data_IF_739308347782
#
_entry.id   IF_739308347782
#
_cell.length_a   1.000
_cell.length_b   1.000
_cell.length_c   1.000
_cell.angle_alpha   90.00
_cell.angle_beta   90.00
_cell.angle_gamma   90.00
#
_symmetry.space_group_name_H-M   'P 1'
#
loop_
_entity.id
_entity.type
_entity.pdbx_description
1 polymer ?
#
# COMPACT_ATOMS: atom_id res chain seq x y z
N UNK A 1 52.90 -40.23 35.90
CA UNK A 1 53.40 -40.77 34.65
C UNK A 1 53.12 -39.45 33.38
N UNK A 2 53.95 -38.51 33.29
CA UNK A 2 55.06 -38.95 32.14
C UNK A 2 54.09 -39.42 31.11
N UNK A 3 54.32 -38.33 29.55
CA UNK A 3 55.57 -37.96 29.04
C UNK A 3 54.90 -36.75 28.12
N UNK A 4 55.40 -35.47 28.36
CA UNK A 4 55.95 -34.65 26.77
C UNK A 4 55.01 -34.32 25.62
N UNK A 5 54.60 -33.44 25.48
CA UNK A 5 56.07 -32.34 25.43
C UNK A 5 56.25 -32.29 23.54
N UNK A 6 56.21 -30.77 22.99
CA UNK A 6 57.40 -30.24 21.92
C UNK A 6 56.14 -29.34 21.09
N UNK A 7 56.34 -27.95 20.98
CA UNK A 7 56.80 -27.26 20.40
C UNK A 7 57.13 -27.07 18.50
N UNK A 8 57.12 -26.29 17.77
CA UNK A 8 56.88 -24.89 18.07
C UNK A 8 57.43 -24.61 16.41
N UNK A 9 56.76 -22.58 16.32
CA UNK A 9 57.30 -21.86 15.54
C UNK A 9 57.08 -21.86 14.30
N UNK A 10 56.68 -20.95 13.47
CA UNK A 10 56.82 -19.48 12.95
C UNK A 10 57.58 -19.62 11.61
N UNK A 11 57.31 -18.76 10.59
CA UNK A 11 57.71 -17.80 9.66
C UNK A 11 57.17 -18.37 8.27
N UNK A 12 56.25 -17.75 8.02
CA UNK A 12 56.62 -15.65 7.12
C UNK A 12 57.53 -15.96 5.40
N UNK A 13 56.95 -15.25 4.80
CA UNK A 13 57.22 -14.42 3.60
C UNK A 13 57.44 -15.38 1.84
N UNK A 14 57.55 -14.74 0.84
CA UNK A 14 57.97 -14.64 -0.24
C UNK A 14 56.68 -15.13 -1.23
N UNK A 15 56.53 -13.58 -2.18
CA UNK A 15 56.31 -13.64 -3.53
C UNK A 15 56.66 -14.88 -4.25
N UNK A 16 55.91 -14.77 -5.93
CA UNK A 16 56.19 -14.49 -7.32
C UNK A 16 55.47 -15.22 -8.19
N UNK A 17 54.22 -14.49 -8.82
CA UNK A 17 54.04 -14.36 -10.34
C UNK A 17 53.54 -15.63 -10.98
N UNK A 18 52.84 -15.39 -11.68
CA UNK A 18 52.52 -15.20 -13.48
C UNK A 18 52.26 -16.88 -13.76
N UNK A 19 51.61 -16.84 -14.45
CA UNK A 19 50.96 -17.93 -15.44
C UNK A 19 49.60 -17.60 -16.16
N UNK A 20 49.35 -16.83 -17.83
CA UNK A 20 48.43 -16.57 -18.32
C UNK A 20 47.18 -18.05 -18.80
N UNK A 21 46.30 -18.14 -18.85
CA UNK A 21 45.63 -18.29 -20.30
C UNK A 21 44.23 -18.27 -20.09
N UNK A 22 43.51 -17.14 -20.91
CA UNK A 22 42.18 -17.85 -21.70
C UNK A 22 42.41 -17.77 -22.68
N UNK A 23 41.65 -17.91 -23.81
CA UNK A 23 40.05 -17.72 -23.90
C UNK A 23 38.62 -19.58 -23.64
N UNK A 24 37.82 -19.79 -23.33
CA UNK A 24 36.83 -20.40 -24.32
C UNK A 24 35.23 -19.81 -24.35
N UNK A 25 34.62 -19.16 -25.85
CA UNK A 25 33.25 -18.60 -25.90
C UNK A 25 32.39 -20.09 -25.91
N UNK A 26 31.44 -19.80 -25.18
CA UNK A 26 30.47 -21.22 -25.94
C UNK A 26 28.99 -20.27 -25.68
N UNK A 27 28.33 -20.01 -26.98
CA UNK A 27 26.75 -19.71 -26.77
C UNK A 27 26.73 -21.30 -26.91
N UNK A 28 25.07 -21.35 -25.95
CA UNK A 28 23.68 -21.77 -27.04
C UNK A 28 22.70 -21.48 -26.91
N UNK A 29 21.61 -20.59 -27.81
CA UNK A 29 20.74 -21.17 -28.33
C UNK A 29 19.04 -20.81 -27.45
N UNK A 30 18.20 -19.76 -27.93
CA UNK A 30 17.63 -19.79 -27.91
C UNK A 30 16.13 -20.66 -28.28
N UNK A 31 15.75 -21.63 -27.52
CA UNK A 31 14.32 -21.99 -28.05
C UNK A 31 13.00 -20.88 -28.08
N UNK A 32 12.36 -21.16 -28.79
CA UNK A 32 10.90 -20.10 -28.57
C UNK A 32 9.73 -21.84 -28.32
N UNK A 33 9.40 -21.70 -27.04
CA UNK A 33 8.09 -22.59 -27.10
C UNK A 33 7.03 -22.08 -27.56
N UNK A 34 6.48 -22.35 -28.49
CA UNK A 34 5.25 -22.03 -29.17
C UNK A 34 4.12 -23.13 -28.01
N UNK A 35 3.54 -22.61 -27.00
CA UNK A 35 2.06 -23.15 -26.44
C UNK A 35 0.57 -22.94 -27.21
N UNK A 36 0.37 -23.33 -28.36
CA UNK A 36 -0.79 -23.33 -29.24
C UNK A 36 -1.44 -24.30 -28.32
N UNK A 37 -2.43 -23.67 -27.28
CA UNK A 37 -3.46 -24.61 -27.16
C UNK A 37 -4.35 -24.89 -28.07
N UNK A 38 -5.11 -26.22 -28.48
CA UNK A 38 -5.81 -26.61 -28.88
C UNK A 38 -7.25 -26.93 -28.42
N UNK A 39 -8.45 -25.97 -28.44
CA UNK A 39 -9.53 -26.35 -28.17
C UNK A 39 -10.19 -26.91 -29.11
N UNK A 40 -10.11 -28.41 -29.24
CA UNK A 40 -11.19 -29.10 -30.03
C UNK A 40 -12.94 -28.43 -29.45
N UNK A 41 -13.37 -28.52 -30.60
CA UNK A 41 -15.11 -28.57 -30.40
C UNK A 41 -15.31 -29.67 -31.38
N UNK A 42 -16.47 -30.64 -30.75
CA UNK A 42 -17.53 -30.91 -31.59
C UNK A 42 -17.95 -30.59 -32.11
N UNK A 43 -18.26 -30.76 -33.62
CA UNK A 43 -19.23 -30.25 -34.21
C UNK A 43 -20.72 -31.51 -33.93
N UNK A 44 -21.74 -30.41 -33.93
CA UNK A 44 -22.80 -31.03 -34.33
C UNK A 44 -23.59 -29.80 -35.02
N UNK A 45 -24.26 -30.72 -35.97
CA UNK A 45 -24.85 -29.90 -37.02
C UNK A 45 -26.34 -29.49 -36.79
N UNK A 46 -26.93 -28.38 -37.45
CA UNK A 46 -28.28 -27.81 -37.84
C UNK A 46 -28.74 -27.23 -37.58
N UNK A 47 -29.87 -25.77 -38.40
CA UNK A 47 -30.43 -25.30 -37.92
C UNK A 47 -30.74 -23.27 -38.34
N UNK A 48 -30.65 -23.04 -39.82
CA UNK A 48 -31.24 -22.22 -40.48
C UNK A 48 -31.54 -21.27 -39.58
N UNK A 49 -31.24 -19.82 -39.19
CA UNK A 49 -32.24 -18.40 -39.56
C UNK A 49 -31.20 -17.13 -39.97
N UNK A 50 -31.38 -17.37 -41.62
CA UNK A 50 -31.37 -16.33 -42.15
C UNK A 50 -33.51 -15.96 -42.00
N UNK A 51 -33.56 -14.18 -42.12
CA UNK A 51 -34.95 -13.86 -42.34
C UNK A 51 -35.49 -13.19 -40.40
N UNK A 52 -34.76 -11.67 -39.63
CA UNK A 52 -35.81 -10.65 -39.60
C UNK A 52 -35.08 -9.38 -39.50
N UNK A 53 -34.88 -9.06 -40.45
CA UNK A 53 -35.78 -7.50 -40.15
C UNK A 53 -34.92 -6.64 -39.45
N UNK A 54 -34.07 -5.69 -40.05
CA UNK A 54 -34.35 -4.63 -40.75
C UNK A 54 -35.32 -4.03 -40.25
N UNK A 55 -35.21 -3.07 -39.10
CA UNK A 55 -35.73 -1.49 -38.66
C UNK A 55 -34.88 -0.68 -37.78
N UNK A 56 -34.88 0.16 -37.99
CA UNK A 56 -34.45 1.73 -37.34
C UNK A 56 -33.20 2.38 -38.14
N UNK A 57 -33.93 2.95 -39.00
CA UNK A 57 -33.14 3.91 -39.75
C UNK A 57 -33.61 5.37 -39.03
N UNK A 58 -32.93 6.10 -38.69
CA UNK A 58 -33.31 7.41 -38.70
C UNK A 58 -33.28 8.00 -37.40
N UNK A 59 -32.51 7.73 -36.18
CA UNK A 59 -32.01 9.44 -35.50
C UNK A 59 -30.91 9.53 -35.43
N UNK A 60 -30.80 10.70 -36.48
CA UNK A 60 -29.37 11.84 -36.14
C UNK A 60 -29.14 11.56 -34.59
N UNK A 61 -28.08 10.98 -34.42
CA UNK A 61 -26.96 10.99 -33.50
C UNK A 61 -26.17 11.97 -33.92
N UNK A 62 -26.42 13.07 -33.29
CA UNK A 62 -25.36 14.64 -33.05
C UNK A 62 -24.38 13.67 -31.97
N UNK A 63 -23.08 13.56 -32.87
CA UNK A 63 -21.87 13.13 -32.56
C UNK A 63 -21.64 14.78 -31.37
N UNK A 64 -21.70 14.80 -30.29
CA UNK A 64 -21.35 15.54 -29.40
C UNK A 64 -19.68 15.12 -29.15
N UNK A 65 -19.02 15.79 -30.11
CA UNK A 65 -18.03 15.32 -29.57
C UNK A 65 -17.67 16.19 -28.39
N UNK A 66 -17.24 15.21 -27.21
CA UNK A 66 -16.71 15.46 -26.27
C UNK A 66 -15.28 15.55 -25.86
N UNK A 67 -15.02 16.94 -26.49
CA UNK A 67 -13.51 17.80 -26.58
C UNK A 67 -13.19 18.33 -25.00
N UNK A 68 -12.90 16.97 -24.65
CA UNK A 68 -12.42 16.84 -23.13
C UNK A 68 -11.19 15.54 -23.07
N UNK A 69 -10.64 15.44 -24.35
CA UNK A 69 -9.25 14.46 -24.21
C UNK A 69 -8.15 15.78 -24.12
N UNK A 70 -7.76 16.09 -23.16
CA UNK A 70 -6.81 17.04 -23.28
C UNK A 70 -5.70 16.12 -22.66
N UNK A 71 -4.89 15.73 -23.47
CA UNK A 71 -3.76 14.12 -22.97
C UNK A 71 -4.28 12.96 -22.82
N UNK A 72 -4.75 12.49 -23.70
CA UNK A 72 -4.53 10.83 -24.07
C UNK A 72 -3.24 10.62 -23.07
N UNK A 73 -3.82 9.97 -21.85
CA UNK A 73 -2.44 9.06 -21.53
C UNK A 73 -2.33 7.95 -21.08
N UNK A 74 -1.41 7.52 -21.14
CA UNK A 74 -0.97 6.00 -21.01
C UNK A 74 -0.83 5.21 -19.66
N UNK A 75 -1.48 5.02 -18.97
CA UNK A 75 -1.44 3.73 -17.93
C UNK A 75 -0.54 2.85 -17.71
N UNK A 76 0.54 2.85 -16.75
CA UNK A 76 1.57 1.76 -16.92
C UNK A 76 1.61 2.07 -15.43
N UNK A 77 2.41 0.80 -14.58
CA UNK A 77 2.64 0.62 -13.80
C UNK A 77 4.38 0.30 -13.24
N UNK A 78 4.35 1.20 -12.06
CA UNK A 78 6.07 0.75 -11.55
C UNK A 78 6.23 0.15 -10.70
N UNK A 79 6.55 -1.31 -11.03
CA UNK A 79 6.53 -2.38 -9.68
C UNK A 79 7.13 -2.11 -8.67
N UNK A 80 8.08 -1.50 -8.79
CA UNK A 80 9.43 -1.22 -8.05
C UNK A 80 8.82 -0.54 -6.37
N UNK A 81 9.37 -1.58 -5.51
CA UNK A 81 9.09 -1.31 -4.00
C UNK A 81 10.52 -1.25 -3.11
N UNK A 82 10.50 -0.15 -2.25
CA UNK A 82 11.68 0.31 -1.45
C UNK A 82 12.13 -0.26 -0.59
N UNK A 83 11.42 -1.80 -0.15
CA UNK A 83 11.97 -3.06 0.35
C UNK A 83 11.28 -3.89 -0.20
N UNK A 84 11.92 -5.13 -0.74
CA UNK A 84 12.30 -5.99 -1.59
C UNK A 84 11.57 -6.30 -2.44
N UNK A 85 10.65 -7.42 -3.24
CA UNK A 85 10.00 -7.51 -4.10
C UNK A 85 8.25 -7.43 -4.29
N UNK A 86 7.86 -6.89 -4.98
CA UNK A 86 6.43 -7.07 -5.57
C UNK A 86 5.88 -8.61 -5.22
N UNK A 87 5.19 -9.30 -4.79
CA UNK A 87 4.91 -10.63 -4.61
C UNK A 87 3.23 -10.71 -6.15
N UNK A 88 3.83 -11.79 -6.74
CA UNK A 88 2.90 -12.39 -8.04
C UNK A 88 1.32 -12.03 -8.03
N UNK A 89 1.18 -12.54 -6.29
CA UNK A 89 -0.29 -11.80 -6.28
C UNK A 89 -0.54 -10.38 -5.72
N UNK A 90 0.15 -9.86 -5.51
CA UNK A 90 -0.06 -8.00 -5.14
C UNK A 90 0.45 -7.67 -6.58
N UNK A 91 1.03 -7.85 -7.06
CA UNK A 91 1.26 -7.44 -8.81
C UNK A 91 0.27 -7.50 -10.01
N UNK A 92 -0.28 -8.76 -9.89
CA UNK A 92 -1.54 -9.22 -10.33
C UNK A 92 -2.77 -8.21 -9.77
N UNK A 93 -2.93 -8.06 -8.82
CA UNK A 93 -3.92 -7.06 -7.91
C UNK A 93 -3.50 -5.47 -8.68
N UNK A 94 -2.18 -4.75 -8.43
CA UNK A 94 -1.89 -4.10 -9.06
C UNK A 94 -2.15 -3.80 -10.64
N UNK A 95 -1.73 -4.80 -11.43
CA UNK A 95 -2.10 -4.70 -12.59
C UNK A 95 -3.94 -5.02 -12.77
N UNK A 96 -4.39 -5.58 -12.36
CA UNK A 96 -5.74 -5.10 -12.30
C UNK A 96 -6.60 -3.92 -12.04
N UNK A 97 -5.91 -3.03 -11.13
CA UNK A 97 -5.94 -1.75 -10.83
C UNK A 97 -5.73 -0.44 -11.60
N UNK A 98 -4.58 -1.01 -12.07
CA UNK A 98 -4.02 -0.16 -13.66
C UNK A 98 -4.99 -0.63 -14.82
N UNK A 99 -5.55 -1.57 -15.13
CA UNK A 99 -6.34 -1.50 -16.34
C UNK A 99 -7.57 -0.89 -16.27
N UNK A 100 -8.16 -1.09 -14.65
CA UNK A 100 -9.46 -0.31 -14.49
C UNK A 100 -9.27 1.26 -14.44
N UNK A 101 -8.38 1.64 -13.91
CA UNK A 101 -7.60 2.92 -14.24
C UNK A 101 -7.99 3.83 -15.40
N UNK A 102 -7.34 2.85 -16.36
CA UNK A 102 -7.17 2.98 -17.56
C UNK A 102 -8.22 3.43 -18.15
N UNK A 103 -9.40 2.51 -17.64
CA UNK A 103 -10.62 2.55 -18.52
C UNK A 103 -11.23 3.68 -18.08
N UNK A 104 -11.50 4.01 -16.53
CA UNK A 104 -11.95 5.45 -15.82
C UNK A 104 -11.42 6.50 -16.37
N UNK A 105 -10.10 6.38 -16.91
CA UNK A 105 -9.48 7.78 -17.20
C UNK A 105 -9.68 8.00 -18.71
N UNK A 106 -10.11 6.65 -19.89
CA UNK A 106 -10.47 7.16 -21.00
C UNK A 106 -8.65 6.46 -21.72
N UNK A 107 -8.09 5.66 -21.47
CA UNK A 107 -6.52 5.73 -21.24
C UNK A 107 -6.29 4.61 -21.92
N UNK A 108 -5.31 4.20 -22.62
CA UNK A 108 -4.83 2.63 -22.48
C UNK A 108 -4.02 2.38 -21.55
N UNK A 109 -4.03 1.31 -21.25
CA UNK A 109 -2.91 0.05 -20.75
C UNK A 109 -1.91 -0.10 -21.42
N UNK A 110 -0.59 -0.22 -20.54
CA UNK A 110 0.69 -0.48 -21.12
C UNK A 110 1.39 -1.46 -20.68
N UNK A 111 0.89 -1.82 -19.84
CA UNK A 111 1.69 -2.90 -18.75
C UNK A 111 2.95 -2.22 -18.02
N UNK A 112 3.64 -2.87 -17.38
CA UNK A 112 4.95 -2.34 -16.96
C UNK A 112 5.28 -1.28 -17.48
N UNK A 113 6.16 -0.36 -16.78
CA UNK A 113 6.86 0.89 -17.44
C UNK A 113 8.04 0.39 -17.83
N UNK A 114 8.63 0.79 -19.02
CA UNK A 114 9.85 0.01 -19.52
C UNK A 114 10.51 1.81 -19.94
N UNK A 115 11.52 1.64 -19.32
CA UNK A 115 12.48 3.22 -19.41
C UNK A 115 13.14 3.71 -20.80
N UNK A 116 13.46 2.42 -21.38
CA UNK A 116 14.02 2.90 -22.82
C UNK A 116 12.68 2.50 -24.26
N UNK A 117 11.31 2.29 -23.91
CA UNK A 117 9.65 2.46 -24.32
C UNK A 117 9.26 3.76 -24.42
N UNK A 118 9.31 4.11 -26.24
CA UNK A 118 9.06 5.35 -26.72
C UNK A 118 7.93 5.56 -26.32
N UNK A 119 6.94 6.28 -25.50
CA UNK A 119 5.65 6.36 -25.23
C UNK A 119 4.76 7.52 -26.00
N UNK A 120 3.26 7.33 -26.79
CA UNK A 120 3.02 8.58 -27.55
C UNK A 120 2.41 9.61 -26.94
N UNK A 121 2.08 9.06 -25.85
CA UNK A 121 1.36 9.80 -24.96
C UNK A 121 2.10 10.12 -23.21
N UNK A 122 1.49 11.13 -22.79
CA UNK A 122 1.81 11.40 -21.79
C UNK A 122 1.54 10.14 -20.93
N UNK A 123 2.35 10.18 -19.42
CA UNK A 123 1.77 8.74 -18.38
C UNK A 123 1.07 8.86 -17.47
N UNK A 124 0.30 7.95 -16.83
CA UNK A 124 0.00 7.70 -15.83
C UNK A 124 0.28 6.89 -14.89
N UNK A 125 0.94 7.02 -13.64
CA UNK A 125 1.82 5.67 -13.02
C UNK A 125 0.73 5.29 -11.71
N UNK A 126 1.01 3.81 -11.67
CA UNK A 126 0.61 3.38 -11.22
C UNK A 126 1.88 2.61 -10.14
N UNK A 127 2.32 3.57 -9.16
CA UNK A 127 3.52 2.87 -8.18
C UNK A 127 3.12 1.78 -7.25
N UNK A 128 3.66 0.46 -7.28
CA UNK A 128 3.55 -0.43 -6.44
C UNK A 128 3.86 0.34 -4.78
N UNK A 129 4.86 1.34 -4.96
CA UNK A 129 5.18 1.91 -3.72
C UNK A 129 5.07 3.69 -3.51
N UNK A 130 5.06 4.51 -2.24
CA UNK A 130 5.48 5.76 -2.85
C UNK A 130 6.11 6.13 -2.64
N UNK A 131 6.31 6.97 -3.91
CA UNK A 131 7.54 7.63 -4.68
C UNK A 131 8.36 8.04 -3.65
N UNK A 132 9.59 8.56 -3.59
CA UNK A 132 10.85 9.08 -2.74
C UNK A 132 11.71 9.61 -3.58
N UNK A 133 11.38 11.02 -2.98
CA UNK A 133 12.46 12.07 -3.56
C UNK A 133 11.65 12.54 -5.44
N UNK A 134 12.19 14.10 -5.11
CA UNK A 134 11.38 15.14 -6.26
C UNK A 134 12.14 14.96 -7.47
N UNK A 135 13.49 14.46 -6.80
CA UNK A 135 14.45 14.49 -8.70
C UNK A 135 13.79 12.77 -9.45
N UNK A 136 13.49 11.44 -8.89
CA UNK A 136 13.08 10.73 -9.47
C UNK A 136 11.71 11.19 -9.96
N UNK A 137 11.05 11.86 -9.11
CA UNK A 137 9.62 11.80 -10.00
C UNK A 137 9.56 12.60 -10.47
N UNK A 138 10.69 13.82 -11.10
CA UNK A 138 10.73 14.84 -12.03
C UNK A 138 11.08 13.92 -13.22
N UNK A 139 12.25 13.06 -13.25
CA UNK A 139 12.62 11.92 -13.89
C UNK A 139 11.73 11.76 -14.87
N UNK A 140 10.78 10.81 -14.36
CA UNK A 140 9.64 10.14 -14.67
C UNK A 140 8.32 11.55 -15.06
N UNK A 141 8.29 12.30 -15.19
CA UNK A 141 7.75 13.62 -15.68
C UNK A 141 6.01 13.56 -14.81
N UNK A 142 6.55 13.36 -13.20
CA UNK A 142 5.44 13.28 -12.77
C UNK A 142 5.48 14.84 -11.31
N UNK A 143 4.25 15.14 -11.61
CA UNK A 143 4.54 16.64 -11.15
C UNK A 143 3.70 16.78 -10.22
N UNK A 144 2.33 16.03 -10.23
CA UNK A 144 1.21 16.49 -9.41
C UNK A 144 0.52 14.97 -9.44
N UNK A 145 -0.80 15.12 -8.49
CA UNK A 145 -2.15 14.11 -8.04
C UNK A 145 -2.70 13.40 -9.36
N UNK A 146 -2.32 14.26 -11.14
CA UNK A 146 -2.84 14.12 -11.72
C UNK A 146 -2.52 12.88 -12.54
N UNK A 147 -0.79 12.91 -11.96
CA UNK A 147 -0.14 12.19 -13.30
C UNK A 147 0.15 10.47 -12.01
N UNK A 148 -0.46 10.20 -11.46
CA UNK A 148 -0.29 9.02 -10.74
C UNK A 148 -1.19 8.15 -9.77
N UNK A 149 -1.44 7.32 -9.35
CA UNK A 149 -2.54 6.86 -8.58
C UNK A 149 -1.67 6.45 -7.04
N UNK A 150 -1.43 7.55 -6.43
CA UNK A 150 -0.07 7.11 -5.04
C UNK A 150 -0.31 8.38 -4.69
N UNK A 151 1.32 8.28 -4.22
CA UNK A 151 1.96 9.62 -3.84
C UNK A 151 3.27 9.64 -4.11
N UNK A 152 3.48 10.85 -3.66
CA UNK A 152 5.28 11.48 -3.95
C UNK A 152 5.71 11.85 -2.72
N UNK A 153 7.02 11.64 -1.90
CA UNK A 153 7.24 12.05 -0.43
C UNK A 153 9.19 12.81 -0.56
N UNK A 154 9.43 13.87 -0.15
CA UNK A 154 10.43 14.58 -0.33
C UNK A 154 11.35 13.43 0.32
N UNK A 155 11.00 12.55 1.37
CA UNK A 155 12.20 11.53 2.20
C UNK A 155 11.90 10.46 2.25
N UNK A 156 12.37 9.71 2.63
CA UNK A 156 11.94 8.31 2.62
C UNK A 156 10.86 7.64 3.99
N UNK A 157 11.36 8.37 4.90
CA UNK A 157 10.71 8.26 6.09
C UNK A 157 9.23 8.70 6.33
N UNK A 158 9.21 9.38 5.48
CA UNK A 158 7.87 10.26 5.67
C UNK A 158 6.49 9.51 4.29
N UNK A 159 7.28 8.46 4.33
CA UNK A 159 6.07 7.67 3.41
C UNK A 159 6.09 6.13 4.49
N UNK A 160 6.60 6.40 5.94
CA UNK A 160 7.21 5.27 6.91
C UNK A 160 6.22 5.47 8.19
N UNK A 161 5.88 4.91 9.02
CA UNK A 161 5.22 4.78 10.28
C UNK A 161 5.76 6.29 11.08
N UNK A 162 7.20 6.26 10.88
CA UNK A 162 7.98 7.45 11.60
C UNK A 162 7.53 8.47 11.39
N UNK A 163 6.83 9.22 10.36
CA UNK A 163 6.83 10.17 10.25
C UNK A 163 5.95 11.10 11.43
N UNK A 164 4.84 9.74 12.12
CA UNK A 164 3.88 10.52 13.08
C UNK A 164 4.19 11.10 14.40
N UNK A 165 5.16 10.17 14.65
CA UNK A 165 5.61 10.98 16.38
C UNK A 165 6.71 11.37 16.39
N UNK A 166 7.10 12.18 17.60
CA UNK A 166 7.94 12.83 18.31
C UNK A 166 9.61 12.14 18.49
N UNK A 167 10.16 12.88 18.08
CA UNK A 167 11.47 12.03 19.11
C UNK A 167 11.40 12.23 20.20
N UNK A 168 12.40 11.17 21.31
CA UNK A 168 11.97 11.24 22.43
C UNK A 168 13.02 12.32 22.84
N UNK A 169 14.21 13.18 22.50
CA UNK A 169 14.77 14.49 23.39
C UNK A 169 14.66 15.40 22.19
N UNK A 170 15.52 16.49 22.50
CA UNK A 170 15.66 17.58 21.37
C UNK A 170 16.95 17.50 20.76
N UNK A 171 17.87 16.40 21.44
CA UNK A 171 19.00 15.68 20.86
C UNK A 171 19.16 13.85 20.06
N UNK A 172 17.96 13.52 20.35
CA UNK A 172 17.71 12.25 19.75
C UNK A 172 18.35 12.14 18.32
N UNK A 173 18.20 11.42 17.85
CA UNK A 173 18.94 11.05 16.36
C UNK A 173 17.77 11.29 15.30
N UNK A 174 17.85 12.10 14.27
CA UNK A 174 16.76 12.02 13.49
C UNK A 174 17.09 12.06 11.80
N UNK A 175 16.16 11.77 10.99
CA UNK A 175 16.98 11.69 9.36
C UNK A 175 16.85 12.89 8.63
N UNK A 176 17.73 13.32 7.83
CA UNK A 176 17.53 14.18 7.07
C UNK A 176 16.22 14.97 6.97
N UNK A 177 15.65 16.15 6.47
CA UNK A 177 14.33 16.71 6.46
C UNK A 177 13.21 16.09 7.85
N UNK A 178 13.68 15.99 8.59
CA UNK A 178 13.40 16.08 10.05
C UNK A 178 12.07 17.12 10.35
N UNK A 179 10.94 17.36 10.29
CA UNK A 179 10.16 18.33 10.31
C UNK A 179 9.35 17.92 11.80
N UNK A 180 9.57 18.85 12.92
CA UNK A 180 9.51 18.43 14.32
C UNK A 180 7.86 19.08 14.58
N UNK A 181 7.02 20.10 13.35
CA UNK A 181 5.80 20.44 13.51
C UNK A 181 5.04 19.63 13.53
N UNK A 182 5.50 18.12 12.49
CA UNK A 182 4.45 17.31 12.43
C UNK A 182 3.91 16.92 13.64
N UNK A 183 4.76 16.32 14.33
CA UNK A 183 4.42 15.59 15.31
C UNK A 183 3.56 16.66 16.21
N UNK A 184 3.88 18.04 16.38
CA UNK A 184 3.16 19.28 17.02
C UNK A 184 1.61 18.87 16.67
N UNK A 185 1.46 19.22 15.44
CA UNK A 185 0.34 18.92 14.22
C UNK A 185 -0.92 18.03 14.40
N UNK A 186 0.13 17.06 14.91
CA UNK A 186 -0.66 15.74 14.78
C UNK A 186 -0.75 14.73 16.58
N UNK A 187 0.10 15.78 17.12
CA UNK A 187 -0.39 15.15 18.74
C UNK A 187 -1.81 14.74 18.97
N UNK A 188 -2.72 15.20 19.18
CA UNK A 188 -3.75 14.94 19.62
C UNK A 188 -4.78 14.13 18.63
N UNK A 189 -4.36 13.53 17.49
CA UNK A 189 -4.95 12.28 16.98
C UNK A 189 -4.22 11.39 16.23
N UNK A 190 -2.78 11.12 17.21
CA UNK A 190 -2.20 10.37 17.33
C UNK A 190 -2.51 9.57 18.83
N UNK A 191 -2.03 8.25 18.75
CA UNK A 191 -1.65 7.66 20.29
C UNK A 191 -0.63 8.19 20.81
N UNK A 192 -0.15 8.34 22.21
CA UNK A 192 1.40 8.45 22.90
C UNK A 192 2.51 7.55 22.53
N UNK A 193 3.17 8.48 21.90
CA UNK A 193 4.16 7.32 21.25
C UNK A 193 5.44 8.47 21.11
N UNK A 194 6.66 7.47 20.19
CA UNK A 194 8.11 8.45 19.91
C UNK A 194 8.26 7.18 18.46
N UNK A 195 9.20 8.30 17.48
CA UNK A 195 9.94 7.74 16.63
C UNK A 195 11.58 7.64 16.87
N UNK A 196 11.93 6.58 16.83
CA UNK A 196 13.61 6.35 17.51
C UNK A 196 14.54 5.66 16.00
N UNK A 197 15.49 6.15 15.91
CA UNK A 197 16.61 5.74 15.21
C UNK A 197 18.22 4.98 15.60
N UNK A 198 17.60 4.73 16.76
CA UNK A 198 19.13 4.21 17.53
C UNK A 198 18.34 3.45 18.67
N UNK A 199 19.41 2.58 19.35
CA UNK A 199 19.04 1.90 20.20
C UNK A 199 18.87 2.64 21.21
N UNK A 200 19.41 3.41 21.82
CA UNK A 200 19.35 4.64 23.17
C UNK A 200 18.32 5.40 23.03
N UNK A 201 17.87 5.90 22.24
CA UNK A 201 16.77 6.54 22.23
C UNK A 201 14.97 5.87 22.39
N UNK A 202 15.70 4.18 21.64
CA UNK A 202 14.22 3.44 21.29
C UNK A 202 14.82 3.25 23.04
N UNK A 203 15.47 2.28 23.85
CA UNK A 203 15.23 2.50 25.38
C UNK A 203 14.87 3.44 26.10
N UNK A 204 14.96 4.78 26.19
CA UNK A 204 14.39 5.87 26.60
C UNK A 204 13.16 5.55 26.22
N UNK A 205 12.49 6.03 25.07
CA UNK A 205 11.34 6.01 24.97
C UNK A 205 10.12 4.78 25.29
N UNK A 206 10.52 3.77 25.04
CA UNK A 206 9.80 2.62 25.74
C UNK A 206 9.81 2.42 27.15
N UNK A 207 11.00 3.06 28.02
CA UNK A 207 10.82 3.24 29.04
C UNK A 207 9.63 4.43 29.49
N UNK A 208 9.65 5.40 29.03
CA UNK A 208 8.67 6.00 29.62
C UNK A 208 7.60 6.01 29.04
N UNK A 209 7.23 4.73 28.32
CA UNK A 209 5.68 4.60 27.80
C UNK A 209 5.39 3.67 28.33
N UNK A 210 6.09 2.63 29.06
CA UNK A 210 5.91 1.37 30.00
C UNK A 210 5.02 2.08 31.44
N UNK A 211 5.63 3.42 31.99
CA UNK A 211 5.13 3.46 32.59
C UNK A 211 3.26 3.86 32.83
N UNK A 212 2.65 4.10 31.57
CA UNK A 212 1.35 3.91 31.01
C UNK A 212 0.79 2.54 30.32
N UNK A 213 1.29 1.43 30.32
CA UNK A 213 1.10 0.03 29.64
C UNK A 213 2.38 -0.22 29.32
N UNK A 214 1.72 -1.84 28.46
CA UNK A 214 2.33 -2.26 27.33
C UNK A 214 2.34 -1.55 26.15
N UNK A 215 3.41 -1.43 25.55
CA UNK A 215 4.13 -0.79 24.93
C UNK A 215 4.04 -1.32 23.33
N UNK A 216 3.02 -0.52 22.29
CA UNK A 216 3.59 -1.76 20.76
C UNK A 216 4.66 -1.04 19.82
N UNK A 217 5.52 -1.86 19.40
CA UNK A 217 6.67 -1.68 18.77
C UNK A 217 6.44 -2.21 17.16
N UNK A 218 7.10 -0.58 16.18
CA UNK A 218 6.30 -1.09 14.66
C UNK A 218 7.84 -1.07 13.82
N UNK A 219 8.31 -1.96 13.03
CA UNK A 219 9.20 -1.37 12.47
C UNK A 219 8.61 -0.28 11.32
N UNK A 220 9.59 0.37 10.78
CA UNK A 220 8.85 1.40 9.99
C UNK A 220 8.52 0.81 8.49
N UNK A 221 9.36 -0.18 8.21
CA UNK A 221 8.81 -0.84 6.90
C UNK A 221 7.78 -2.16 7.06
N UNK A 222 6.97 -2.32 7.80
CA UNK A 222 6.45 -3.03 8.30
C UNK A 222 5.23 -2.99 7.74
N UNK A 223 4.27 -3.69 6.89
CA UNK A 223 3.10 -4.15 5.92
C UNK A 223 1.60 -4.93 6.74
N UNK A 224 0.83 -4.42 6.35
CA UNK A 224 0.13 -5.05 7.08
C UNK A 224 -0.31 -6.02 8.04
N UNK A 225 0.24 -5.60 9.51
CA UNK A 225 0.35 -5.95 10.31
C UNK A 225 1.90 -6.55 11.04
N UNK A 226 2.62 -7.45 9.64
CA UNK A 226 3.38 -7.55 10.25
C UNK A 226 4.51 -6.89 10.93
N UNK A 227 5.70 -7.23 11.44
CA UNK A 227 6.94 -6.15 11.84
C UNK A 227 6.14 -5.32 13.50
N UNK A 228 4.95 -5.59 13.94
CA UNK A 228 4.75 -5.17 15.07
C UNK A 228 4.79 -6.16 16.38
N UNK A 229 5.25 -5.73 17.52
CA UNK A 229 4.95 -6.76 18.67
C UNK A 229 4.70 -5.76 19.69
N UNK A 230 3.90 -6.38 21.00
CA UNK A 230 3.64 -5.98 22.09
C UNK A 230 4.93 -6.08 23.14
N UNK A 231 4.85 -5.42 24.04
CA UNK A 231 5.77 -5.82 25.02
C UNK A 231 5.66 -4.89 26.61
N UNK A 232 5.78 -5.76 27.67
CA UNK A 232 5.20 -5.38 28.69
C UNK A 232 5.81 -5.19 29.68
N UNK A 233 6.93 -5.66 28.99
CA UNK A 233 7.92 -5.27 30.41
C UNK A 233 9.58 -4.83 29.56
N UNK A 234 10.25 -3.86 30.46
CA UNK A 234 11.66 -3.36 30.24
C UNK A 234 12.30 -4.52 29.37
N UNK A 235 12.18 -6.04 29.99
CA UNK A 235 13.04 -6.94 29.44
C UNK A 235 13.04 -7.40 28.27
N UNK A 236 11.19 -7.67 28.06
CA UNK A 236 10.72 -7.82 26.44
C UNK A 236 11.34 -6.86 25.65
N UNK A 237 11.19 -5.88 26.01
CA UNK A 237 12.04 -4.11 25.17
C UNK A 237 13.01 -4.62 24.90
N UNK A 238 14.17 -4.36 25.63
CA UNK A 238 15.45 -4.96 25.45
C UNK A 238 15.83 -6.16 24.46
N UNK A 239 14.75 -7.01 24.95
CA UNK A 239 15.68 -8.74 24.23
C UNK A 239 14.57 -8.23 22.57
N UNK A 240 13.50 -7.25 22.47
CA UNK A 240 13.12 -7.48 21.35
C UNK A 240 14.13 -6.11 20.75
N UNK A 241 14.49 -5.35 21.11
CA UNK A 241 15.21 -3.87 20.28
C UNK A 241 16.59 -4.76 20.08
N UNK A 242 17.70 -5.80 20.68
CA UNK A 242 18.28 -6.64 20.37
C UNK A 242 18.17 -8.08 19.21
N UNK A 243 16.66 -7.98 19.17
CA UNK A 243 16.61 -8.89 18.35
C UNK A 243 16.52 -7.54 16.24
N UNK A 244 15.78 -7.14 16.91
CA UNK A 244 15.87 -5.86 15.86
C UNK A 244 17.15 -5.83 14.94
N UNK A 245 17.85 -5.86 13.65
CA UNK A 245 19.07 -5.55 13.61
C UNK A 245 19.13 -4.09 13.50
N UNK A 246 20.59 -3.87 14.14
CA UNK A 246 21.39 -2.83 14.20
C UNK A 246 21.07 -1.60 12.78
N UNK A 247 21.09 -2.49 11.46
CA UNK A 247 20.85 -1.59 10.55
C UNK A 247 19.55 -1.80 9.99
N UNK A 248 18.58 -2.10 10.47
CA UNK A 248 16.97 -2.11 9.78
C UNK A 248 16.70 -0.78 11.00
N UNK A 249 17.35 -0.84 11.96
CA UNK A 249 16.87 0.62 12.94
C UNK A 249 17.94 1.63 12.50
N UNK A 250 18.75 1.92 12.19
CA UNK A 250 19.33 2.90 11.36
C UNK A 250 18.69 3.49 10.10
N UNK A 251 18.57 2.66 9.40
CA UNK A 251 17.92 2.24 7.53
C UNK A 251 16.45 3.55 7.81
N UNK A 252 15.49 2.72 8.53
CA UNK A 252 14.38 2.74 8.57
C UNK A 252 13.77 3.87 10.03
N UNK A 253 13.84 3.37 11.00
CA UNK A 253 13.77 3.71 12.65
C UNK A 253 12.72 2.76 12.95
N UNK A 254 12.32 2.82 14.14
CA UNK A 254 11.29 2.21 15.01
C UNK A 254 10.02 2.94 15.88
N UNK A 255 8.96 2.88 15.56
CA UNK A 255 8.03 3.21 16.44
C UNK A 255 7.49 2.76 17.91
N UNK A 256 7.83 3.45 18.67
CA UNK A 256 7.13 2.63 20.09
C UNK A 256 5.80 3.75 20.22
N UNK A 257 4.54 3.12 20.79
CA UNK A 257 3.55 3.93 21.24
C UNK A 257 2.77 3.01 22.32
N UNK A 258 1.66 3.85 22.94
CA UNK A 258 0.81 3.32 23.42
C UNK A 258 0.01 1.80 22.96
N UNK A 259 -0.02 0.94 23.62
CA UNK A 259 -0.93 -0.41 22.83
C UNK A 259 -2.16 -0.52 24.01
N UNK A 260 -2.99 -0.58 22.60
CA UNK A 260 -4.80 -0.63 23.18
C UNK A 260 -4.98 -2.10 22.98
N UNK A 261 -6.09 -2.86 24.10
CA UNK A 261 -6.85 -3.56 23.73
C UNK A 261 -8.30 -3.44 23.20
N UNK A 262 -8.90 -4.38 22.86
CA UNK A 262 -10.19 -4.80 21.92
C UNK A 262 -10.29 -3.38 21.13
N UNK A 263 -9.33 -3.76 20.10
CA UNK A 263 -8.97 -2.89 18.87
C UNK A 263 -10.04 -3.13 17.77
N UNK A 264 -10.46 -1.50 17.24
CA UNK A 264 -11.12 -1.82 16.13
C UNK A 264 -10.30 -0.72 14.96
N UNK A 265 -9.83 -1.53 14.17
CA UNK A 265 -8.96 -0.45 12.77
C UNK A 265 -9.89 0.26 11.69
N UNK A 266 -10.06 0.87 11.43
CA UNK A 266 -10.21 1.87 10.60
C UNK A 266 -9.48 2.48 9.43
N UNK A 267 -9.74 2.34 8.16
CA UNK A 267 -9.54 2.79 6.88
C UNK A 267 -9.99 3.88 6.96
N UNK A 268 -9.70 5.23 6.72
CA UNK A 268 -9.65 6.31 6.18
C UNK A 268 -8.88 6.75 5.19
N UNK A 269 -9.42 7.14 3.98
CA UNK A 269 -8.83 7.70 2.86
C UNK A 269 -9.63 8.77 1.78
N UNK A 270 -8.73 8.86 0.86
CA UNK A 270 -8.78 9.86 -0.47
C UNK A 270 -8.40 9.35 -1.65
N UNK A 271 -8.95 9.12 -2.69
CA UNK A 271 -8.78 9.14 -4.23
C UNK A 271 -9.45 10.56 -4.81
N UNK A 272 -8.28 10.75 -5.94
CA UNK A 272 -8.24 11.49 -6.75
C UNK A 272 -8.14 10.83 -8.12
N UNK A 273 -8.99 10.59 -8.83
CA UNK A 273 -8.84 9.68 -10.33
C UNK A 273 -10.16 10.68 -11.65
N UNK A 274 -9.47 11.10 -12.48
CA UNK A 274 -10.19 11.49 -13.69
C UNK A 274 -11.08 12.47 -13.36
N UNK A 275 -10.37 13.79 -12.38
CA UNK A 275 -11.02 14.93 -12.05
C UNK A 275 -12.56 14.38 -11.05
N UNK A 276 -12.66 13.23 -10.70
CA UNK A 276 -13.46 13.07 -9.57
C UNK A 276 -12.44 13.04 -8.27
N UNK A 277 -13.29 12.83 -6.97
CA UNK A 277 -12.40 12.90 -5.59
C UNK A 277 -13.82 11.82 -4.55
N UNK A 278 -13.29 11.24 -3.82
CA UNK A 278 -13.95 10.29 -3.43
C UNK A 278 -13.18 9.79 -2.00
N UNK A 279 -13.83 10.50 -1.10
CA UNK A 279 -13.26 9.91 0.40
C UNK A 279 -14.16 9.44 1.66
N UNK A 280 -13.41 8.38 1.54
CA UNK A 280 -14.36 7.15 2.53
C UNK A 280 -13.73 6.55 3.80
N UNK A 281 -14.89 6.03 5.05
CA UNK A 281 -14.16 5.01 5.91
C UNK A 281 -14.62 3.80 5.55
N UNK A 282 -14.08 3.04 6.48
CA UNK A 282 -14.09 1.79 6.33
C UNK A 282 -13.57 0.75 7.60
N UNK A 283 -14.03 -0.44 8.05
CA UNK A 283 -13.63 -1.73 8.98
C UNK A 283 -12.78 -2.30 8.41
N UNK A 284 -11.28 -2.33 8.54
CA UNK A 284 -10.33 -3.45 8.62
C UNK A 284 -11.12 -4.54 8.97
N UNK A 285 -11.15 -6.13 8.39
CA UNK A 285 -10.90 -6.95 8.80
C UNK A 285 -9.73 -8.00 8.98
N UNK A 286 -9.47 -8.94 9.87
CA UNK A 286 -8.55 -9.90 9.75
C UNK A 286 -8.97 -11.66 9.35
N UNK A 287 -8.12 -11.50 8.51
CA UNK A 287 -8.11 -12.99 8.38
C UNK A 287 -7.14 -14.25 9.04
N UNK A 288 -7.45 -14.97 9.01
CA UNK A 288 -6.28 -16.47 8.93
C UNK A 288 -5.54 -16.52 8.42
N UNK A 289 -4.05 -16.43 7.74
CA UNK A 289 -3.15 -16.83 6.35
C UNK A 289 -2.96 -18.26 6.44
N UNK A 290 -2.10 -19.07 5.62
CA UNK A 290 -2.51 -20.28 5.60
C UNK A 290 -1.49 -20.69 6.25
N UNK A 291 -0.85 -19.89 7.28
CA UNK A 291 0.16 -20.64 8.08
C UNK A 291 -0.47 -20.50 10.39
N UNK A 292 -1.94 -19.67 10.05
CA UNK A 292 -2.75 -19.83 10.81
C UNK A 292 -2.51 -18.38 11.85
N UNK A 293 -1.53 -17.23 11.16
CA UNK A 293 -1.54 -16.29 11.87
C UNK A 293 -3.20 -15.06 11.02
N UNK A 294 -2.83 -14.42 12.08
CA UNK A 294 -4.15 -13.21 12.06
C UNK A 294 -3.66 -11.96 10.87
N UNK A 295 -3.50 -12.17 9.29
CA UNK A 295 -3.34 -10.65 8.54
C UNK A 295 -4.71 -10.13 8.36
N UNK A 296 -4.32 -8.96 7.73
CA UNK A 296 -5.44 -8.24 6.80
C UNK A 296 -5.82 -9.23 5.85
N UNK A 297 -7.30 -9.20 6.37
CA UNK A 297 -8.06 -9.70 5.33
C UNK A 297 -9.56 -9.36 4.10
N UNK A 298 -9.00 -7.55 4.42
CA UNK A 298 -9.65 -6.65 3.47
C UNK A 298 -10.41 -5.56 4.27
N UNK A 299 -11.10 -4.73 3.21
CA UNK A 299 -11.83 -3.82 3.92
C UNK A 299 -13.38 -3.14 3.46
N UNK A 300 -14.38 -3.06 4.32
CA UNK A 300 -15.41 -2.38 3.59
C UNK A 300 -15.54 -1.08 3.88
N UNK A 301 -15.90 -0.48 2.50
CA UNK A 301 -15.98 0.73 2.87
C UNK A 301 -16.90 1.68 2.68
N UNK A 302 -17.59 2.86 2.91
CA UNK A 302 -18.49 3.49 2.77
C UNK A 302 -17.79 4.44 1.89
N UNK A 303 -17.78 4.73 1.05
CA UNK A 303 -17.24 5.86 0.17
C UNK A 303 -18.31 7.07 -0.50
N UNK A 304 -17.82 8.44 -0.02
CA UNK A 304 -18.53 9.48 0.07
C UNK A 304 -18.07 10.30 -1.84
N UNK A 305 -18.70 10.82 -2.78
CA UNK A 305 -18.49 11.92 -3.24
C UNK A 305 -18.24 12.64 -3.43
N UNK A 306 -16.92 12.77 -2.80
CA UNK A 306 -16.12 14.51 -2.82
C UNK A 306 -15.02 14.11 -1.62
N UNK A 307 -14.73 15.37 -0.77
CA UNK A 307 -13.68 15.90 -0.17
C UNK A 307 -14.00 15.22 1.12
N UNK A 308 -13.66 15.02 2.09
CA UNK A 308 -13.60 15.09 3.40
C UNK A 308 -14.61 15.42 4.56
N UNK A 309 -15.16 16.61 3.58
CA UNK A 309 -16.31 18.05 4.35
C UNK A 309 -17.65 16.53 3.99
N UNK A 310 -17.76 16.57 3.10
CA UNK A 310 -18.67 15.64 1.98
C UNK A 310 -18.81 14.20 2.80
N UNK A 311 -17.36 13.74 3.21
CA UNK A 311 -17.96 12.45 3.95
C UNK A 311 -18.40 12.34 5.39
N UNK A 312 -18.11 13.57 6.14
CA UNK A 312 -18.76 14.70 7.34
C UNK A 312 -19.65 14.57 7.57
N UNK A 313 -20.49 14.75 6.74
CA UNK A 313 -22.20 15.21 6.27
C UNK A 313 -23.07 13.55 6.40
N UNK A 314 -22.35 12.50 6.21
CA UNK A 314 -23.25 11.51 6.43
C UNK A 314 -23.70 11.03 7.78
N UNK A 315 -24.93 10.65 7.73
CA UNK A 315 -25.18 10.15 9.13
C UNK A 315 -23.89 8.68 9.72
N UNK A 316 -23.21 9.41 10.74
CA UNK A 316 -22.30 9.16 11.40
C UNK A 316 -22.49 9.02 13.11
N UNK A 317 -21.67 7.83 13.52
CA UNK A 317 -21.91 7.82 14.98
C UNK A 317 -20.49 8.67 15.59
N UNK A 318 -19.92 9.04 16.92
CA UNK A 318 -19.27 9.92 17.12
C UNK A 318 -17.66 9.39 16.86
N UNK A 319 -17.75 7.47 17.34
CA UNK A 319 -16.53 7.61 16.96
C UNK A 319 -16.28 7.53 15.46
N UNK A 320 -16.88 6.90 14.53
CA UNK A 320 -16.34 7.61 13.59
C UNK A 320 -16.31 8.45 13.09
N UNK A 321 -16.85 9.95 13.34
CA UNK A 321 -16.79 11.06 13.21
C UNK A 321 -15.32 11.50 13.84
N UNK A 322 -14.95 10.84 14.93
CA UNK A 322 -13.65 11.26 15.31
C UNK A 322 -12.38 10.76 14.64
N UNK A 323 -12.60 9.25 14.10
CA UNK A 323 -11.61 8.70 13.06
C UNK A 323 -11.65 9.54 11.67
N UNK A 324 -12.47 9.80 11.19
CA UNK A 324 -12.57 10.85 10.02
C UNK A 324 -11.65 11.94 10.53
N UNK A 325 -12.23 12.94 11.06
CA UNK A 325 -11.74 14.34 11.68
C UNK A 325 -10.08 13.98 11.75
N UNK A 326 -9.77 12.90 12.83
CA UNK A 326 -8.47 12.45 12.64
C UNK A 326 -7.32 12.18 11.68
N UNK A 327 -8.29 11.56 10.76
CA UNK A 327 -7.32 11.72 9.29
C UNK A 327 -7.21 12.80 8.20
N UNK A 328 -8.65 13.30 8.68
CA UNK A 328 -8.57 15.30 8.22
C UNK A 328 -6.97 15.84 8.67
N UNK A 329 -7.20 15.68 9.86
CA UNK A 329 -6.27 17.02 10.53
C UNK A 329 -4.85 15.94 10.31
N UNK A 330 -4.31 14.83 10.07
CA UNK A 330 -3.04 14.08 9.57
C UNK A 330 -2.88 14.49 8.65
N UNK A 331 -3.91 14.81 7.56
CA UNK A 331 -2.93 14.49 6.41
C UNK A 331 -3.01 15.90 5.89
N UNK A 332 -3.62 16.90 6.53
CA UNK A 332 -3.22 18.00 6.62
C UNK A 332 -2.15 18.45 6.87
N UNK A 333 -1.92 17.87 8.12
CA UNK A 333 -0.21 18.35 8.56
C UNK A 333 0.86 17.93 8.42
N UNK A 334 0.24 16.78 7.07
CA UNK A 334 1.36 16.15 6.23
C UNK A 334 1.94 17.26 4.91
N UNK A 335 0.77 16.99 4.72
CA UNK A 335 1.55 18.23 3.49
C UNK A 335 1.43 19.99 3.48
N UNK A 336 1.39 20.04 4.94
CA UNK A 336 1.86 21.87 5.32
C UNK A 336 3.37 21.39 5.93
N UNK A 337 3.49 20.35 6.58
CA UNK A 337 4.75 19.87 6.79
C UNK A 337 5.82 19.55 5.74
N UNK A 338 5.43 19.19 5.02
CA UNK A 338 6.17 18.39 3.65
C UNK A 338 5.58 19.23 2.34
N UNK A 339 5.69 20.28 1.93
CA UNK A 339 5.09 21.05 0.74
C UNK A 339 5.57 20.40 -0.47
N UNK A 340 6.82 20.04 -0.51
CA UNK A 340 6.74 19.41 -2.20
C UNK A 340 5.77 17.97 -2.42
N UNK A 341 5.28 17.15 -0.77
CA UNK A 341 4.33 16.00 -1.16
C UNK A 341 3.01 16.08 -1.51
N UNK A 342 2.89 15.53 -2.67
CA UNK A 342 1.98 15.48 -3.11
C UNK A 342 1.03 13.57 -3.32
N UNK A 343 -0.15 14.06 -2.84
CA UNK A 343 -0.72 12.40 -3.48
C UNK A 343 -2.10 12.24 -3.95
N UNK A 344 -2.69 11.76 -4.78
CA UNK A 344 -3.58 11.71 -5.51
C UNK A 344 -4.34 10.15 -4.95
N UNK A 345 -3.69 9.66 -3.87
CA UNK A 345 -4.38 8.16 -3.20
C UNK A 345 -3.80 7.98 -1.78
N UNK A 346 -4.42 8.32 -0.67
CA UNK A 346 -4.17 8.40 0.42
C UNK A 346 -5.10 7.27 1.34
N UNK A 347 -4.72 6.68 1.97
CA UNK A 347 -4.87 6.06 3.62
C UNK A 347 -4.40 6.54 4.65
N UNK A 348 -5.37 6.46 5.69
CA UNK A 348 -4.90 6.48 7.32
C UNK A 348 -5.69 5.39 7.83
N UNK A 349 -4.72 4.35 8.43
CA UNK A 349 -5.33 3.60 9.59
C UNK A 349 -5.46 4.12 10.87
N UNK A 350 -6.78 3.96 11.59
CA UNK A 350 -7.16 4.56 12.58
C UNK A 350 -7.43 3.43 13.50
N UNK A 351 -6.77 3.52 15.09
CA UNK A 351 -7.13 2.59 16.16
C UNK A 351 -7.78 3.35 16.70
N UNK A 352 -8.81 2.36 17.10
CA UNK A 352 -10.15 2.81 18.45
C UNK A 352 -10.00 1.23 19.79
N UNK A 353 -10.06 1.60 20.62
CA UNK A 353 -9.92 0.89 21.28
C UNK A 353 -9.52 1.59 23.13
N UNK A 354 -9.24 0.38 24.29
CA UNK A 354 -9.06 1.05 25.19
C UNK A 354 -7.50 0.46 25.70
N UNK A 355 -6.96 1.55 26.83
CA UNK A 355 -5.56 2.25 26.87
C UNK A 355 -5.63 1.03 28.25
N UNK A 356 -4.53 0.53 28.95
CA UNK A 356 -4.05 0.06 30.15
C UNK A 356 -4.87 1.01 31.40
N UNK A 357 -5.09 1.90 31.32
CA UNK A 357 -6.04 2.75 32.22
C UNK A 357 -7.31 2.54 32.31
N UNK A 358 -7.90 1.60 31.27
CA UNK A 358 -9.04 1.50 30.65
C UNK A 358 -10.08 2.57 30.27
N UNK A 359 -9.39 3.86 29.04
CA UNK A 359 -9.88 4.75 29.00
C UNK A 359 -9.85 4.43 27.42
N UNK A 360 -11.29 4.74 26.76
CA UNK A 360 -11.20 4.84 25.29
C UNK A 360 -10.61 5.79 24.80
N UNK A 361 -9.74 5.00 23.46
CA UNK A 361 -8.57 6.35 23.00
C UNK A 361 -8.26 5.67 21.27
N UNK A 362 -8.51 6.96 20.94
CA UNK A 362 -8.68 7.02 18.78
C UNK A 362 -7.34 7.24 18.45
N UNK A 363 -6.95 6.96 17.78
CA UNK A 363 -5.41 7.37 16.73
C UNK A 363 -4.93 7.21 15.63
N UNK A 364 -4.65 7.97 14.57
CA UNK A 364 -3.68 7.59 13.60
C UNK A 364 -2.97 6.97 14.07
N UNK A 365 -2.33 5.35 12.89
CA UNK A 365 -1.85 4.43 13.32
C UNK A 365 -0.79 4.63 12.79
N UNK A 366 -0.50 4.82 10.99
CA UNK A 366 -0.03 4.69 10.01
C UNK A 366 -0.91 5.35 9.00
N UNK A 367 0.01 6.19 7.94
CA UNK A 367 -0.36 6.14 6.80
C UNK A 367 -0.09 5.08 5.82
N UNK A 368 -1.00 5.17 4.32
CA UNK A 368 -0.29 4.55 3.13
C UNK A 368 -0.93 5.44 1.69
N UNK A 369 0.48 6.18 1.35
CA UNK A 369 0.40 6.81 0.16
C UNK A 369 0.49 6.16 -1.57
N UNK A 370 0.35 5.04 -1.40
CA UNK A 370 0.96 3.06 -2.52
C UNK A 370 -0.65 2.85 -2.54
N UNK A 371 -0.77 2.41 -3.58
CA UNK A 371 -1.46 1.24 -3.68
C UNK A 371 -1.69 -0.03 -2.83
N UNK A 372 -2.77 -0.11 -2.10
CA UNK A 372 -2.89 -1.11 -0.84
C UNK A 372 -4.29 -2.31 -0.83
N UNK A 373 -4.30 -2.75 0.05
CA UNK A 373 -5.60 -3.29 0.31
C UNK A 373 -7.14 -3.07 0.29
N UNK A 374 -7.27 -1.63 0.23
CA UNK A 374 -8.48 -0.70 0.10
C UNK A 374 -8.54 -0.63 -1.33
N UNK A 375 -7.53 -0.41 -2.37
CA UNK A 375 -7.45 0.41 -3.86
C UNK A 375 -9.04 -0.61 -4.21
N UNK A 376 -8.89 -1.80 -4.40
CA UNK A 376 -10.18 -2.31 -4.87
C UNK A 376 -11.37 -1.85 -4.72
N UNK A 377 -11.28 -1.71 -3.35
CA UNK A 377 -12.90 -0.89 -3.35
C UNK A 377 -12.95 0.43 -3.24
N UNK A 378 -12.12 1.36 -3.50
CA UNK A 378 -11.46 2.68 -3.82
C UNK A 378 -12.09 2.86 -5.05
N UNK A 379 -11.61 1.99 -5.95
CA UNK A 379 -11.72 1.73 -7.39
C UNK A 379 -13.17 1.27 -7.97
N UNK A 380 -13.66 0.80 -7.62
CA UNK A 380 -15.21 0.00 -7.61
C UNK A 380 -15.94 1.07 -7.18
N UNK A 381 -15.51 2.02 -6.11
CA UNK A 381 -16.57 3.33 -5.91
C UNK A 381 -16.35 4.28 -6.99
N UNK A 382 -15.27 4.13 -7.76
CA UNK A 382 -14.77 5.49 -8.65
C UNK A 382 -15.67 5.17 -9.61
N UNK A 383 -15.54 3.77 -10.10
CA UNK A 383 -16.27 3.30 -11.21
C UNK A 383 -18.02 3.33 -11.29
N UNK A 384 -18.46 2.94 -10.24
CA UNK A 384 -19.96 3.32 -9.88
C UNK A 384 -20.44 5.00 -9.95
N UNK A 385 -19.51 5.59 -9.58
CA UNK A 385 -19.59 7.23 -9.79
C UNK A 385 -19.34 7.40 -10.77
N UNK A 386 -18.33 6.99 -12.01
CA UNK A 386 -18.55 7.11 -13.29
C UNK A 386 -19.64 6.72 -14.18
N UNK A 387 -20.40 5.38 -13.54
CA UNK A 387 -21.20 4.73 -14.36
C UNK A 387 -22.43 6.21 -14.00
N UNK A 388 -22.75 6.20 -12.87
CA UNK A 388 -23.84 7.57 -12.25
C UNK A 388 -23.53 8.16 -11.97
N UNK A 389 -23.36 9.70 -12.43
CA UNK A 389 -23.62 10.94 -11.99
C UNK A 389 -24.10 11.33 -10.29
N UNK A 390 -25.17 10.91 -10.43
CA UNK A 390 -25.97 10.95 -9.78
C UNK A 390 -25.73 10.57 -8.14
N UNK A 391 -25.12 9.10 -8.31
CA UNK A 391 -24.37 8.41 -7.32
C UNK A 391 -23.72 9.28 -6.32
N UNK A 392 -24.50 9.64 -4.85
CA UNK A 392 -23.31 10.39 -4.06
C UNK A 392 -22.60 9.46 -2.87
N UNK A 393 -23.23 7.95 -2.60
CA UNK A 393 -22.37 7.45 -1.91
C UNK A 393 -22.26 5.83 -2.61
N UNK A 394 -21.05 5.10 -2.78
CA UNK A 394 -20.65 3.84 -2.77
C UNK A 394 -20.37 3.05 -1.22
N UNK A 395 -20.86 1.75 -1.64
CA UNK A 395 -20.75 0.70 -0.45
C UNK A 395 -19.60 -0.54 -1.31
N UNK A 396 -18.60 -0.38 -1.06
CA UNK A 396 -17.28 -1.49 -1.64
C UNK A 396 -16.60 -1.98 -0.47
N UNK A 397 -15.98 -3.53 -1.26
CA UNK A 397 -15.72 -4.59 -0.22
C UNK A 397 -13.87 -4.83 -0.75
N UNK A 398 -12.47 -4.99 -0.49
CA UNK A 398 -11.86 -5.39 -1.03
C UNK A 398 -11.62 -7.12 0.15
N UNK A 399 -11.82 -8.20 -0.15
CA UNK A 399 -11.30 -9.38 0.65
C UNK A 399 -10.24 -9.81 -0.08
N UNK A 400 -8.88 -10.42 0.78
CA UNK A 400 -8.34 -11.28 1.08
C UNK A 400 -8.67 -12.23 1.50
N UNK A 401 -8.14 -13.86 1.05
CA UNK A 401 -8.53 -14.87 2.23
C UNK A 401 -7.76 -15.79 1.21
N UNK A 402 -7.21 -16.83 2.27
CA UNK A 402 -6.12 -17.61 2.04
C UNK A 402 -6.32 -19.00 2.52
N UNK A 403 -6.33 -19.70 1.40
CA UNK A 403 -6.89 -21.02 1.10
C UNK A 403 -7.14 -22.21 -0.18
N UNK A 404 -7.01 -23.01 -0.53
CA UNK A 404 -7.32 -23.38 -1.74
C UNK A 404 -8.27 -23.33 -2.63
N UNK A 405 -9.62 -23.66 -1.60
CA UNK A 405 -11.06 -23.64 -2.03
C UNK A 405 -11.62 -22.76 -1.60
N UNK A 406 -11.74 -21.46 -2.33
CA UNK A 406 -13.11 -19.99 -1.38
C UNK A 406 -14.30 -19.72 -2.30
N UNK A 407 -15.24 -20.25 -1.65
CA UNK A 407 -16.80 -19.69 -1.96
C UNK A 407 -16.57 -18.49 -2.64
N UNK A 408 -16.82 -18.14 -3.78
CA UNK A 408 -16.84 -16.63 -3.90
C UNK A 408 -18.82 -15.71 -4.16
N UNK A 409 -18.70 -14.64 -3.87
CA UNK A 409 -20.16 -14.32 -3.77
C UNK A 409 -20.41 -13.66 -5.80
N UNK A 410 -21.83 -14.16 -5.98
CA UNK A 410 -21.85 -13.98 -7.17
C UNK A 410 -21.41 -12.71 -8.15
N UNK A 411 -21.27 -12.11 -7.39
CA UNK A 411 -20.92 -10.28 -7.67
C UNK A 411 -19.28 -10.21 -7.49
N UNK A 412 -18.36 -11.04 -7.24
CA UNK A 412 -17.53 -11.04 -6.71
C UNK A 412 -16.20 -10.49 -7.94
N UNK A 413 -15.76 -9.53 -8.34
CA UNK A 413 -14.74 -9.27 -9.39
C UNK A 413 -13.58 -10.03 -8.56
N UNK A 414 -12.99 -10.88 -9.30
CA UNK A 414 -11.14 -11.40 -9.16
C UNK A 414 -10.36 -10.19 -9.69
N UNK A 415 -9.50 -10.17 -8.14
CA UNK A 415 -8.14 -9.26 -8.70
C UNK A 415 -7.04 -10.46 -8.42
N UNK A 416 -7.03 -11.57 -7.76
CA UNK A 416 -6.16 -12.79 -8.10
C UNK A 416 -6.76 -14.08 -7.57
N UNK A 417 -6.65 -14.89 -8.31
CA UNK A 417 -6.85 -16.41 -7.36
C UNK A 417 -6.12 -17.30 -7.75
N UNK A 418 -5.10 -18.15 -6.98
CA UNK A 418 -3.83 -18.80 -6.81
C UNK A 418 -2.97 -18.97 -6.04
N UNK A 419 -2.21 -19.86 -6.40
CA UNK A 419 -1.04 -19.55 -5.05
C UNK A 419 0.17 -18.58 -5.42
N UNK A 420 0.39 -18.02 -4.55
CA UNK A 420 2.09 -17.35 -4.29
C UNK A 420 2.90 -17.61 -3.91
N UNK A 421 4.13 -17.92 -3.99
CA UNK A 421 5.00 -18.58 -3.56
C UNK A 421 5.63 -17.95 -2.11
N UNK A 422 5.47 -17.16 -1.70
CA UNK A 422 5.32 -16.21 -0.38
C UNK A 422 4.35 -16.96 0.86
N UNK A 423 3.42 -16.85 0.06
CA UNK A 423 1.94 -16.74 1.07
C UNK A 423 1.26 -18.16 1.07
N UNK A 424 1.28 -18.78 -0.18
CA UNK A 424 0.20 -20.13 -0.69
C UNK A 424 -0.84 -19.30 -1.36
N UNK A 425 -2.01 -20.51 -1.12
CA UNK A 425 -3.19 -20.54 -1.78
C UNK A 425 -4.04 -18.73 -1.71
N UNK A 426 -4.28 -18.19 -2.23
CA UNK A 426 -5.01 -17.00 -2.09
C UNK A 426 -5.57 -15.98 -2.62
N UNK A 427 -6.84 -15.70 -2.71
CA UNK A 427 -8.15 -15.22 -3.27
C UNK A 427 -7.78 -13.56 -2.97
N UNK A 428 -8.01 -12.73 -3.65
CA UNK A 428 -8.39 -11.23 -3.62
C UNK A 428 -9.56 -10.94 -4.62
N UNK A 429 -10.65 -10.63 -4.06
CA UNK A 429 -11.53 -9.79 -5.07
C UNK A 429 -12.65 -8.72 -4.27
N UNK A 430 -13.25 -8.19 -4.64
CA UNK A 430 -13.49 -6.89 -4.93
C UNK A 430 -15.41 -7.01 -5.39
N UNK A 431 -15.88 -6.92 -4.18
CA UNK A 431 -17.65 -6.52 -4.55
C UNK A 431 -17.81 -4.80 -4.78
N UNK A 432 -19.12 -5.01 -5.13
CA UNK A 432 -19.77 -3.30 -4.94
C UNK A 432 -21.09 -3.47 -4.28
N UNK A 433 -21.62 -3.26 -3.17
CA UNK A 433 -22.76 -3.34 -2.84
C UNK A 433 -23.49 -2.14 -3.52
N UNK A 434 -25.44 -2.04 -3.19
CA UNK A 434 -26.11 -1.11 -3.51
C UNK A 434 -26.42 -0.48 -2.08
N UNK A 435 -26.14 0.83 -2.01
CA UNK A 435 -26.18 1.69 -0.92
C UNK A 435 -27.50 1.87 -0.96
N UNK A 436 -28.19 1.10 0.01
CA UNK A 436 -29.54 1.86 0.61
C UNK A 436 -29.24 2.92 1.78
N UNK A 437 -29.55 3.94 0.94
CA UNK A 437 -29.89 4.87 2.18
C UNK A 437 -30.60 4.01 3.36
N UNK A 438 -29.81 4.29 4.88
CA UNK A 438 -30.81 4.59 6.05
C UNK A 438 -31.78 5.72 5.80
#
# INVERSE_FOLDING_TARGET
MRCKAREGVIASYGDAEQRCSAPVRREPNREIISCTFLIDHPLNKGGSMEKMLAAVEGTNVVHTENAHCANAATVVILPEKLVGTCAAHELAAHTEIARRLAVLKGCEFAGEFEANYQYENGLYFVPSDTLVGLDYAAELRIRNDEDLFGGVVPHAFVATKTITHALPGPYSAAPDGWAPSMARKVQEVVLPGYSVFNLHDARDAGTRLSQQGAVRVKKASGVGGLGQWVVSTAHELDDLLYSLESEDLLRGGVVLECNLSEVSTLSVGQVKVAGMVATYYGVQRLTSNNRGEEVYGGSTLTVARGGFDALLQLQLDSELHTAISQARTYHAAALSCFPPMFASRCNYDIAQGVDASGQWRSGVLEQSWRVGGASGAEIAALEAFHADPGLSVARASTVELYGPQIELPHDAVIYFQGSDDNVGPITKYVTLEAYAHP
#
